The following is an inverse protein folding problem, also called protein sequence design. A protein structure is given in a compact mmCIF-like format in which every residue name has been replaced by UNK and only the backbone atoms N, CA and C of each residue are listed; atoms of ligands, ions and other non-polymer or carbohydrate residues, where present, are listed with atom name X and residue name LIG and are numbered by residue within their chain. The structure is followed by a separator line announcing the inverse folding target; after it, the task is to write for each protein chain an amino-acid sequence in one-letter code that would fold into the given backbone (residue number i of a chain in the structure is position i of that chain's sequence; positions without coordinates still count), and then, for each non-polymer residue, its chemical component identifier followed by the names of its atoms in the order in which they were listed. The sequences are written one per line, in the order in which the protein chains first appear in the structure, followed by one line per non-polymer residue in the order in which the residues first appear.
data_IF_873509900891
#
_entry.id   IF_873509900891
#
_cell.length_a   1.000
_cell.length_b   1.000
_cell.length_c   1.000
_cell.angle_alpha   90.00
_cell.angle_beta   90.00
_cell.angle_gamma   90.00
#
_symmetry.space_group_name_H-M   'P 1'
#
loop_
_entity.id
_entity.type
_entity.pdbx_description
1 polymer ?
#
# COMPACT_ATOMS: atom_id res chain seq x y z
N UNK A 1 8.67 3.07 23.06
CA UNK A 1 9.63 4.30 22.56
C UNK A 1 9.40 4.03 20.83
N UNK A 2 8.74 4.73 20.09
CA UNK A 2 8.89 4.29 18.99
C UNK A 2 10.04 5.26 18.07
N UNK A 3 11.14 4.41 18.21
CA UNK A 3 12.28 5.31 17.50
C UNK A 3 12.44 6.09 16.12
N UNK A 4 10.92 5.75 15.85
CA UNK A 4 11.07 6.43 14.21
C UNK A 4 10.54 7.66 14.11
N UNK A 5 9.78 8.19 15.37
CA UNK A 5 9.01 9.77 15.58
C UNK A 5 10.41 10.56 15.66
N UNK A 6 11.40 10.64 15.66
CA UNK A 6 12.94 11.52 15.65
C UNK A 6 13.27 11.54 14.54
N UNK A 7 13.00 10.48 13.66
CA UNK A 7 13.64 10.59 12.22
C UNK A 7 13.43 11.54 11.54
N UNK A 8 14.41 12.70 10.60
CA UNK A 8 14.19 13.29 9.51
C UNK A 8 13.35 12.36 8.62
N UNK A 9 12.49 13.16 7.48
CA UNK A 9 12.25 12.76 6.47
C UNK A 9 13.24 11.72 5.29
N UNK A 10 14.60 12.77 5.45
CA UNK A 10 15.29 11.92 4.55
C UNK A 10 16.03 10.60 5.06
N UNK A 11 15.81 10.30 6.48
CA UNK A 11 16.55 9.71 7.50
C UNK A 11 15.27 7.85 7.02
N UNK A 12 14.08 8.77 6.62
CA UNK A 12 12.75 7.67 6.90
C UNK A 12 13.33 7.06 5.30
N UNK A 13 13.05 7.73 4.55
CA UNK A 13 13.39 7.29 2.89
C UNK A 13 14.32 6.98 3.19
N UNK A 14 15.63 6.58 3.65
CA UNK A 14 16.97 5.87 3.46
C UNK A 14 16.65 4.30 4.36
N UNK A 15 15.82 4.84 5.65
CA UNK A 15 15.35 3.77 6.06
C UNK A 15 14.81 2.87 5.37
N UNK A 16 13.47 3.00 4.54
CA UNK A 16 12.81 2.53 4.10
C UNK A 16 13.02 1.61 2.53
N UNK A 17 14.45 2.59 2.03
CA UNK A 17 15.30 1.94 0.64
C UNK A 17 15.91 0.58 1.01
N UNK A 18 16.33 0.91 1.98
CA UNK A 18 16.97 -0.42 2.69
C UNK A 18 16.18 -0.88 3.33
N UNK A 19 15.02 -1.29 4.17
CA UNK A 19 13.96 -2.37 4.27
C UNK A 19 13.86 -3.08 2.82
N UNK A 20 13.53 -2.39 1.74
CA UNK A 20 13.00 -2.97 0.71
C UNK A 20 14.72 -3.05 -0.06
N UNK A 21 15.36 -3.00 -0.36
CA UNK A 21 16.62 -3.09 -0.71
C UNK A 21 16.74 -4.77 -0.05
N UNK A 22 16.55 -5.42 1.03
CA UNK A 22 17.00 -6.07 2.16
C UNK A 22 15.73 -7.64 1.86
N UNK A 23 14.55 -6.67 1.67
CA UNK A 23 13.51 -7.88 1.15
C UNK A 23 13.82 -8.77 0.29
N UNK A 24 13.57 -10.14 0.01
CA UNK A 24 13.38 -11.07 -1.07
C UNK A 24 12.98 -10.66 -2.23
N UNK A 25 13.38 -11.23 -3.45
CA UNK A 25 12.74 -11.27 -4.74
C UNK A 25 11.38 -10.95 -4.81
N UNK A 26 10.72 -12.08 -4.32
CA UNK A 26 9.24 -12.63 -4.49
C UNK A 26 8.96 -11.12 -3.70
N UNK A 27 8.84 -10.57 -2.84
CA UNK A 27 8.62 -9.37 -2.19
C UNK A 27 8.76 -8.67 -2.52
N UNK A 28 9.80 -7.95 -3.10
CA UNK A 28 10.17 -6.97 -4.12
C UNK A 28 9.09 -6.82 -5.57
N UNK A 29 9.09 -7.94 -6.17
CA UNK A 29 8.00 -7.61 -7.18
C UNK A 29 6.49 -7.77 -6.97
N UNK A 30 6.35 -8.18 -5.52
CA UNK A 30 4.88 -7.76 -5.50
C UNK A 30 4.73 -6.58 -5.01
N UNK A 31 5.86 -6.14 -4.15
CA UNK A 31 5.86 -4.60 -4.27
C UNK A 31 5.79 -3.54 -5.44
N UNK A 32 6.70 -3.69 -6.02
CA UNK A 32 6.36 -3.33 -7.29
C UNK A 32 5.47 -3.38 -8.38
N UNK A 33 4.90 -4.51 -8.31
CA UNK A 33 3.34 -4.30 -9.14
C UNK A 33 2.71 -3.57 -8.37
N UNK A 34 2.31 -3.87 -7.12
CA UNK A 34 1.18 -2.68 -6.35
C UNK A 34 1.43 -1.33 -6.03
N UNK A 35 2.50 -1.29 -6.46
CA UNK A 35 2.96 0.15 -6.62
C UNK A 35 3.16 1.22 -8.19
N UNK A 36 3.21 -0.13 -9.43
CA UNK A 36 2.74 0.02 -10.32
C UNK A 36 1.28 0.29 -10.33
N UNK A 37 0.58 -0.26 -9.68
CA UNK A 37 -1.29 -0.71 -9.52
C UNK A 37 -1.17 1.15 -9.53
N UNK A 38 -0.74 1.59 -8.79
CA UNK A 38 -1.10 2.73 -7.80
C UNK A 38 -0.88 3.64 -8.53
N UNK A 39 0.71 3.70 -9.16
CA UNK A 39 0.40 4.80 -10.49
C UNK A 39 -0.02 4.92 -11.48
N UNK A 40 -0.64 3.67 -11.91
CA UNK A 40 -1.43 4.04 -13.03
C UNK A 40 -3.02 4.24 -12.92
N UNK A 41 -3.39 3.94 -11.38
CA UNK A 41 -4.73 4.20 -11.56
C UNK A 41 -4.72 5.77 -11.30
N UNK A 42 -3.78 6.79 -10.39
CA UNK A 42 -3.35 8.02 -10.33
C UNK A 42 -3.65 8.38 -11.67
N UNK A 43 -2.62 8.09 -12.70
CA UNK A 43 -2.35 8.19 -13.88
C UNK A 43 -3.86 8.43 -14.75
N UNK A 44 -4.61 7.60 -14.32
CA UNK A 44 -5.86 7.42 -14.86
C UNK A 44 -6.90 8.42 -14.20
N UNK A 45 -6.59 8.85 -12.71
CA UNK A 45 -7.30 10.22 -12.39
C UNK A 45 -6.94 11.45 -12.63
N UNK A 46 -5.62 11.35 -13.33
CA UNK A 46 -5.08 12.68 -14.17
C UNK A 46 -5.42 13.32 -15.06
N UNK A 47 -6.00 12.08 -15.79
CA UNK A 47 -5.88 12.03 -17.78
C UNK A 47 -4.49 11.62 -18.19
N UNK A 48 -3.96 10.62 -17.86
CA UNK A 48 -3.25 10.40 -18.77
C UNK A 48 -1.46 10.91 -18.10
N UNK A 49 -1.89 12.25 -17.04
CA UNK A 49 -0.21 13.23 -16.68
C UNK A 49 0.24 11.78 -15.72
N UNK A 50 1.35 12.11 -15.82
CA UNK A 50 2.06 10.97 -15.00
C UNK A 50 1.62 11.70 -13.70
N UNK A 51 1.50 10.29 -12.34
CA UNK A 51 1.33 10.42 -11.18
C UNK A 51 2.40 10.94 -10.23
N UNK A 52 1.99 12.16 -9.35
CA UNK A 52 3.35 12.65 -8.51
C UNK A 52 4.00 11.42 -8.01
N UNK A 53 4.99 11.88 -7.35
CA UNK A 53 5.50 10.88 -6.25
C UNK A 53 4.61 10.24 -5.61
N UNK A 54 4.67 9.35 -5.39
CA UNK A 54 3.91 8.19 -3.74
C UNK A 54 4.35 8.53 -3.06
N UNK A 55 3.47 9.22 -2.20
CA UNK A 55 3.98 9.89 -0.53
C UNK A 55 4.78 8.19 -0.30
N UNK A 56 5.54 8.25 1.02
CA UNK A 56 6.21 7.09 1.62
C UNK A 56 5.15 6.16 2.39
N UNK A 57 4.11 6.63 3.56
CA UNK A 57 2.94 6.06 3.86
C UNK A 57 2.62 4.87 3.43
N UNK A 58 2.13 5.17 1.85
CA UNK A 58 1.37 4.60 1.10
C UNK A 58 2.76 3.49 0.39
N UNK A 59 4.04 3.81 0.00
CA UNK A 59 4.91 2.56 -0.19
C UNK A 59 5.30 1.65 0.86
N UNK A 60 5.65 2.31 2.22
CA UNK A 60 5.50 1.61 3.40
C UNK A 60 4.67 0.62 3.58
N UNK A 61 3.23 1.24 3.34
CA UNK A 61 2.33 0.19 2.97
C UNK A 61 2.08 -1.09 2.32
N UNK A 62 2.40 -0.57 1.42
CA UNK A 62 2.87 -1.91 0.40
C UNK A 62 3.68 -2.86 0.24
N UNK A 63 4.66 -2.46 0.87
CA UNK A 63 5.72 -3.28 1.50
C UNK A 63 5.26 -4.28 2.39
N UNK A 64 4.56 -3.55 3.73
CA UNK A 64 4.05 -4.28 4.85
C UNK A 64 3.63 -5.41 4.12
N UNK A 65 2.54 -5.12 3.11
CA UNK A 65 0.98 -5.56 2.42
C UNK A 65 2.17 -7.26 1.34
N UNK A 66 3.46 -6.77 0.77
CA UNK A 66 3.69 -7.68 -0.06
C UNK A 66 4.74 -8.26 0.76
N UNK A 67 4.99 -8.08 2.06
CA UNK A 67 5.93 -9.44 3.09
C UNK A 67 4.97 -10.17 3.41
N UNK A 68 3.52 -10.22 3.95
CA UNK A 68 2.24 -10.80 4.72
C UNK A 68 1.90 -11.40 3.56
N UNK A 69 1.87 -11.23 2.31
CA UNK A 69 1.21 -12.19 1.58
C UNK A 69 1.82 -13.18 0.76
N UNK A 70 1.22 -14.45 0.04
CA UNK A 70 2.05 -15.63 -0.28
C UNK A 70 1.94 -14.90 -1.76
N UNK A 71 0.80 -14.18 -2.14
CA UNK A 71 0.85 -14.16 -4.21
C UNK A 71 0.55 -12.65 -4.34
N UNK A 72 0.62 -12.32 -5.86
CA UNK A 72 0.30 -10.92 -5.95
C UNK A 72 -1.33 -10.72 -5.70
N UNK A 73 -1.91 -11.39 -5.99
CA UNK A 73 -3.79 -11.83 -6.22
C UNK A 73 -3.79 -11.35 -4.63
N UNK A 74 -3.47 -12.15 -3.61
CA UNK A 74 -3.82 -11.66 -2.06
C UNK A 74 -3.24 -10.75 -1.93
N UNK A 75 -2.30 -9.88 -2.41
CA UNK A 75 -1.47 -8.71 -2.29
C UNK A 75 -2.89 -7.42 -2.61
N UNK A 76 -3.15 -7.74 -3.51
CA UNK A 76 -4.38 -6.97 -4.28
C UNK A 76 -5.32 -7.07 -3.25
N UNK A 77 -6.11 -8.25 -2.34
CA UNK A 77 -7.15 -8.70 -2.02
C UNK A 77 -6.33 -7.79 -0.68
N UNK A 78 -5.54 -7.77 -0.10
CA UNK A 78 -5.63 -7.47 1.37
C UNK A 78 -5.45 -5.69 1.13
N UNK A 79 -4.87 -5.19 0.72
CA UNK A 79 -4.55 -3.75 -0.08
C UNK A 79 -6.06 -3.44 -0.62
N UNK A 80 -7.12 -4.04 -0.76
CA UNK A 80 -8.65 -3.55 -0.75
C UNK A 80 -9.56 -3.70 0.18
N UNK A 81 -9.11 -4.63 0.99
CA UNK A 81 -9.44 -5.01 2.33
C UNK A 81 -9.26 -3.80 3.04
N UNK A 82 -8.40 -3.43 3.69
CA UNK A 82 -7.71 -2.28 4.09
C UNK A 82 -8.37 -0.80 3.81
N UNK A 83 -8.16 -1.06 2.54
CA UNK A 83 -8.93 0.49 1.73
C UNK A 83 -10.41 0.58 2.02
N UNK A 84 -11.07 -0.72 1.99
CA UNK A 84 -12.62 -1.07 2.62
C UNK A 84 -12.73 -0.48 3.95
N UNK A 85 -12.10 -1.39 4.56
CA UNK A 85 -12.04 -1.18 6.26
C UNK A 85 -11.92 0.55 6.51
N UNK A 86 -11.20 1.57 6.11
CA UNK A 86 -10.64 2.86 6.76
C UNK A 86 -11.74 3.40 5.86
N UNK A 87 -12.65 3.13 4.68
CA UNK A 87 -13.43 4.12 4.00
C UNK A 87 -14.84 3.96 4.87
N UNK A 88 -14.85 2.56 5.71
CA UNK A 88 -15.95 1.96 6.18
C UNK A 88 -15.77 2.55 7.93
N UNK A 89 -14.32 2.28 8.22
CA UNK A 89 -14.58 3.27 10.10
C UNK A 89 -14.69 4.80 9.88
N UNK A 90 -14.16 5.21 8.81
CA UNK A 90 -14.96 6.84 8.42
C UNK A 90 -15.90 6.81 8.24
N UNK A 91 -16.84 5.94 7.78
CA UNK A 91 -18.60 6.27 7.39
C UNK A 91 -19.47 5.67 8.85
N UNK A 92 -18.42 5.71 9.80
CA UNK A 92 -19.36 4.40 10.98
C UNK A 92 -20.03 3.19 10.67
N UNK A 93 -20.11 2.51 9.85
CA UNK A 93 -20.44 1.18 9.34
C UNK A 93 -19.24 0.25 9.44
N UNK A 94 -19.10 -0.96 9.95
CA UNK A 94 -18.18 -2.09 9.88
C UNK A 94 -18.27 -2.78 8.49
N UNK A 95 -17.54 -3.25 7.19
CA UNK A 95 -17.80 -4.04 6.09
C UNK A 95 -17.67 -5.47 6.96
N UNK A 96 -19.21 -5.65 7.38
CA UNK A 96 -19.48 -6.96 7.87
C UNK A 96 -20.52 -7.63 6.45
N UNK A 97 -19.68 -8.58 5.64
CA UNK A 97 -20.30 -9.25 4.67
C UNK A 97 -22.03 -9.43 5.03
N UNK A 98 -23.23 -9.51 4.21
CA UNK A 98 -24.22 -9.97 4.07
C UNK A 98 -25.42 -8.70 3.66
N UNK A 99 -26.05 -8.65 3.41
CA UNK A 99 -27.13 -9.79 2.12
C UNK A 99 -27.06 -9.01 0.87
N UNK A 100 -27.07 -10.17 -0.26
CA UNK A 100 -28.15 -10.01 -1.95
C UNK A 100 -29.11 -9.45 -1.00
N UNK A 101 -29.60 -8.46 -1.81
CA UNK A 101 -30.97 -8.43 -1.55
C UNK A 101 -31.64 -8.51 -3.17
N UNK A 102 -32.37 -9.23 -3.15
CA UNK A 102 -33.36 -9.68 -4.77
C UNK A 102 -34.23 -8.53 -4.95
#
# INVERSE_FOLDING_TARGET
MDSRAELTPEALEEYFKSDLNKAPYGVRERYDTLLLDEQLKKAKERQGKPPGPIPLESRENFLRIAKVTMSIEDARRALKMERDWERASRGGRPPIGGAVDD
#
